data_IF_276924937568
#
_entry.id   IF_276924937568
#
_cell.length_a   1.000
_cell.length_b   1.000
_cell.length_c   1.000
_cell.angle_alpha   90.00
_cell.angle_beta   90.00
_cell.angle_gamma   90.00
#
_symmetry.space_group_name_H-M   'P 1'
#
loop_
_entity.id
_entity.type
_entity.pdbx_description
1 polymer ?
#
# COMPACT_ATOMS: atom_id res chain seq x y z
N UNK A 1 17.91 33.55 71.23
CA UNK A 1 16.88 31.94 70.57
C UNK A 1 16.14 32.89 69.77
N UNK A 2 16.42 32.57 68.42
CA UNK A 2 15.41 33.01 67.25
C UNK A 2 14.83 31.96 66.17
N UNK A 3 14.02 31.05 66.42
CA UNK A 3 13.70 30.04 65.98
C UNK A 3 13.25 30.55 64.71
N UNK A 4 13.80 30.34 63.11
CA UNK A 4 13.39 30.16 62.19
C UNK A 4 12.29 29.70 61.82
N UNK A 5 11.11 29.88 61.42
CA UNK A 5 9.96 28.30 60.42
C UNK A 5 10.34 28.73 59.15
N UNK A 6 10.99 27.99 58.28
CA UNK A 6 10.94 27.68 56.75
C UNK A 6 9.47 27.30 56.31
N UNK A 7 8.55 27.93 56.07
CA UNK A 7 7.35 27.54 55.45
C UNK A 7 8.20 26.70 53.37
N UNK A 8 7.19 25.45 54.11
CA UNK A 8 7.30 24.30 52.70
C UNK A 8 6.06 25.02 51.60
N UNK A 9 6.17 25.44 50.86
CA UNK A 9 5.13 25.88 49.92
C UNK A 9 5.19 24.64 48.81
N UNK A 10 4.07 23.48 48.88
CA UNK A 10 3.93 22.47 48.23
C UNK A 10 3.08 23.01 47.11
N UNK A 11 3.24 23.13 46.09
CA UNK A 11 3.12 23.45 44.51
C UNK A 11 2.26 22.31 44.14
N UNK A 12 0.57 22.17 44.40
CA UNK A 12 -0.02 21.31 44.14
C UNK A 12 -0.12 21.96 42.25
N UNK A 13 0.65 20.57 41.33
CA UNK A 13 -0.05 20.91 40.05
C UNK A 13 -1.22 20.22 39.46
N UNK A 14 -2.44 21.01 39.58
CA UNK A 14 -3.79 20.35 39.19
C UNK A 14 -3.88 20.24 37.60
N UNK A 15 -3.35 19.06 37.49
CA UNK A 15 -3.35 18.48 35.77
C UNK A 15 -4.68 18.85 35.95
N UNK A 16 -5.24 19.29 34.72
CA UNK A 16 -6.68 19.27 34.09
C UNK A 16 -6.30 18.25 32.97
N UNK A 17 -6.70 16.58 33.28
CA UNK A 17 -7.80 15.95 32.52
C UNK A 17 -8.60 16.50 31.92
N UNK A 18 -8.15 17.29 31.07
CA UNK A 18 -9.54 17.68 30.02
C UNK A 18 -9.96 16.06 29.35
N UNK A 19 -11.03 15.56 29.93
CA UNK A 19 -11.62 14.54 29.37
C UNK A 19 -11.88 14.54 27.74
N UNK A 20 -11.06 15.20 26.69
CA UNK A 20 -10.88 15.64 25.40
C UNK A 20 -10.72 14.35 24.83
N UNK A 21 -11.92 13.60 24.66
CA UNK A 21 -11.61 12.37 23.48
C UNK A 21 -10.76 13.06 22.00
N UNK A 22 -9.77 13.21 21.68
CA UNK A 22 -8.66 13.78 20.68
C UNK A 22 -9.80 13.74 19.34
N UNK A 23 -9.76 14.78 18.40
CA UNK A 23 -10.47 14.75 17.37
C UNK A 23 -10.30 14.02 16.21
N UNK A 24 -8.78 13.26 16.14
CA UNK A 24 -8.15 12.91 16.10
C UNK A 24 -8.16 11.01 16.54
N UNK A 25 -8.41 10.17 17.44
CA UNK A 25 -9.22 9.44 17.61
C UNK A 25 -10.16 9.12 17.19
N UNK A 26 -10.31 8.98 15.52
CA UNK A 26 -11.52 8.34 15.23
C UNK A 26 -11.67 7.06 16.03
N UNK A 27 -12.82 7.15 16.22
CA UNK A 27 -13.76 6.36 17.28
C UNK A 27 -13.80 4.96 16.73
N UNK A 28 -12.39 3.99 16.77
CA UNK A 28 -11.95 2.78 16.14
C UNK A 28 -13.38 2.01 16.85
N UNK A 29 -14.49 2.01 17.36
CA UNK A 29 -15.10 1.34 16.93
C UNK A 29 -15.08 0.05 15.83
N UNK A 30 -13.98 -0.70 15.72
CA UNK A 30 -13.71 -1.39 15.07
C UNK A 30 -14.56 -2.39 15.30
N UNK A 31 -15.30 -2.84 14.16
CA UNK A 31 -16.01 -3.64 13.98
C UNK A 31 -15.01 -5.22 14.48
N UNK A 32 -15.23 -5.90 15.64
CA UNK A 32 -14.20 -6.55 15.53
C UNK A 32 -13.72 -7.70 14.51
N UNK A 33 -13.24 -7.59 13.84
CA UNK A 33 -12.41 -8.47 12.96
C UNK A 33 -12.57 -9.94 13.54
N UNK A 34 -13.10 -10.68 13.58
CA UNK A 34 -12.92 -12.35 13.72
C UNK A 34 -11.74 -13.13 13.78
N UNK A 35 -10.97 -13.53 14.19
CA UNK A 35 -9.87 -13.75 14.48
C UNK A 35 -10.49 -15.30 13.32
N UNK A 36 -9.14 -15.54 12.20
CA UNK A 36 -9.82 -17.07 11.86
C UNK A 36 -9.07 -18.55 12.82
N UNK A 37 -9.90 -18.99 12.65
CA UNK A 37 -8.96 -20.33 13.45
C UNK A 37 -8.08 -21.23 12.72
N UNK A 38 -6.76 -22.03 13.63
CA UNK A 38 -6.05 -22.49 13.21
C UNK A 38 -5.74 -22.87 12.00
N UNK A 39 -7.30 -23.74 11.49
CA UNK A 39 -7.93 -24.20 10.19
C UNK A 39 -7.59 -23.41 8.93
N UNK A 40 -8.82 -22.33 9.50
CA UNK A 40 -8.66 -21.16 8.54
C UNK A 40 -7.56 -20.73 7.77
N UNK A 41 -6.80 -20.18 9.01
CA UNK A 41 -5.35 -19.45 8.77
C UNK A 41 -4.51 -20.56 7.57
N UNK A 42 -4.35 -21.57 8.66
CA UNK A 42 -3.29 -22.48 7.01
C UNK A 42 -3.82 -22.77 5.88
N UNK A 43 -5.67 -22.62 5.50
CA UNK A 43 -6.57 -22.68 4.39
C UNK A 43 -6.10 -21.04 3.79
N UNK A 44 -6.09 -20.09 4.09
CA UNK A 44 -5.69 -18.97 4.20
C UNK A 44 -4.38 -18.73 3.34
N UNK A 45 -2.89 -19.19 4.07
CA UNK A 45 -1.87 -19.21 4.08
C UNK A 45 -1.81 -20.31 2.67
N UNK A 46 -2.26 -20.88 2.51
CA UNK A 46 -1.96 -22.01 1.50
C UNK A 46 -2.56 -21.20 0.13
N UNK A 47 -3.72 -20.28 -0.14
CA UNK A 47 -4.59 -19.81 -0.87
C UNK A 47 -3.78 -18.33 -1.08
N UNK A 48 -2.73 -17.56 -0.34
CA UNK A 48 -1.94 -16.91 -0.56
C UNK A 48 -0.51 -17.31 -1.48
N UNK A 49 -0.32 -18.54 -1.39
CA UNK A 49 0.93 -18.81 -1.56
C UNK A 49 0.53 -19.73 -3.49
N UNK A 50 -0.80 -20.00 -3.04
CA UNK A 50 -1.24 -20.21 -4.73
C UNK A 50 -1.35 -19.12 -5.78
N UNK A 51 -1.48 -17.61 -4.99
CA UNK A 51 -1.77 -16.55 -5.83
C UNK A 51 -0.34 -16.13 -6.06
N UNK A 52 0.25 -16.63 -4.97
CA UNK A 52 1.75 -16.02 -4.92
C UNK A 52 2.47 -16.55 -6.56
N UNK A 53 2.21 -18.16 -6.55
CA UNK A 53 2.69 -18.72 -7.57
C UNK A 53 1.70 -18.37 -9.23
N UNK A 54 1.03 -17.33 -8.78
CA UNK A 54 0.21 -17.74 -10.16
C UNK A 54 -1.17 -18.40 -10.51
N UNK A 55 -0.99 -19.12 -9.67
CA UNK A 55 -2.32 -20.11 -9.51
C UNK A 55 -3.58 -19.44 -9.12
N UNK A 56 -4.32 -18.84 -9.72
CA UNK A 56 -5.44 -17.78 -9.22
C UNK A 56 -6.44 -18.60 -9.29
N UNK A 57 -6.61 -19.18 -10.23
CA UNK A 57 -8.21 -20.25 -9.67
C UNK A 57 -8.60 -21.36 -9.06
N UNK A 58 -7.19 -21.87 -8.71
CA UNK A 58 -6.31 -22.82 -7.37
C UNK A 58 -6.66 -21.97 -5.91
N UNK A 59 -6.12 -20.84 -5.77
CA UNK A 59 -6.37 -19.91 -4.70
C UNK A 59 -7.92 -19.38 -4.45
N UNK A 60 -8.60 -19.21 -5.34
CA UNK A 60 -10.01 -18.80 -5.20
C UNK A 60 -10.42 -19.91 -5.04
N UNK A 61 -10.37 -21.11 -5.56
CA UNK A 61 -11.62 -22.09 -5.40
C UNK A 61 -10.89 -22.68 -3.66
N UNK A 62 -9.60 -22.48 -3.14
CA UNK A 62 -9.11 -22.91 -1.67
C UNK A 62 -10.07 -21.71 -1.12
N UNK A 63 -9.90 -20.59 -1.38
CA UNK A 63 -10.91 -19.87 -0.72
C UNK A 63 -12.29 -19.18 -0.56
N UNK A 64 -13.35 -20.13 -1.69
CA UNK A 64 -14.74 -20.39 -2.11
C UNK A 64 -15.09 -21.54 -0.73
N UNK A 65 -14.03 -21.92 -0.17
CA UNK A 65 -14.12 -23.11 1.01
C UNK A 65 -14.46 -22.76 1.98
N UNK A 66 -13.92 -21.42 2.50
CA UNK A 66 -13.72 -20.15 3.90
C UNK A 66 -15.22 -19.24 4.15
N UNK A 67 -15.68 -19.05 5.62
CA UNK A 67 -16.61 -18.77 5.24
C UNK A 67 -16.52 -16.89 5.47
N UNK A 68 -17.19 -16.32 4.15
CA UNK A 68 -17.46 -15.15 3.79
C UNK A 68 -17.43 -13.86 4.87
N UNK A 69 -17.83 -14.51 6.26
CA UNK A 69 -17.92 -13.51 7.43
C UNK A 69 -16.35 -13.49 7.77
N UNK A 70 -15.74 -13.52 7.41
CA UNK A 70 -14.02 -13.28 7.63
C UNK A 70 -13.80 -12.35 7.06
N UNK A 71 -13.56 -10.87 7.44
CA UNK A 71 -12.93 -10.06 6.82
C UNK A 71 -11.93 -10.39 5.87
N UNK A 72 -10.77 -10.96 6.37
CA UNK A 72 -9.43 -11.32 5.70
C UNK A 72 -10.05 -12.50 4.55
N UNK A 73 -10.64 -13.73 4.64
CA UNK A 73 -11.57 -14.34 3.32
C UNK A 73 -11.77 -13.53 2.37
N UNK A 74 -12.80 -12.61 2.44
CA UNK A 74 -13.46 -11.58 1.35
C UNK A 74 -12.05 -10.72 1.47
N UNK A 75 -11.24 -10.41 1.70
CA UNK A 75 -9.97 -9.45 1.04
C UNK A 75 -9.43 -9.89 -0.18
N UNK A 76 -8.35 -11.24 0.67
CA UNK A 76 -7.97 -12.63 -0.51
C UNK A 76 -8.81 -12.85 -1.45
N UNK A 77 -9.95 -13.33 -1.45
CA UNK A 77 -11.08 -12.85 -2.41
C UNK A 77 -10.90 -11.80 -3.52
N UNK A 78 -11.07 -11.00 -2.81
CA UNK A 78 -11.30 -9.60 -3.58
C UNK A 78 -9.92 -9.00 -4.89
N UNK A 79 -9.02 -9.75 -3.40
CA UNK A 79 -7.24 -9.57 -4.56
C UNK A 79 -7.39 -10.31 -5.18
N UNK A 80 -7.63 -11.73 -5.45
CA UNK A 80 -7.66 -12.57 -6.54
C UNK A 80 -7.86 -12.57 -7.45
N UNK A 81 -9.53 -11.99 -7.13
CA UNK A 81 -10.46 -11.21 -8.36
C UNK A 81 -10.46 -10.41 -8.95
N UNK A 82 -9.43 -9.30 -8.31
CA UNK A 82 -9.12 -8.29 -9.14
C UNK A 82 -7.54 -8.48 -10.03
N UNK A 83 -7.03 -10.03 -9.59
CA UNK A 83 -5.94 -10.01 -10.52
C UNK A 83 -6.43 -10.72 -11.71
N UNK A 84 -7.30 -11.70 -11.95
CA UNK A 84 -8.16 -12.16 -12.90
C UNK A 84 -8.90 -10.98 -13.20
N UNK A 85 -8.88 -10.04 -12.85
CA UNK A 85 -9.72 -8.83 -13.82
C UNK A 85 -11.20 -8.81 -13.84
N UNK A 86 -11.85 -9.71 -12.86
CA UNK A 86 -13.23 -9.85 -11.99
C UNK A 86 -13.85 -8.52 -11.66
N UNK A 87 -14.77 -8.65 -12.27
CA UNK A 87 -16.04 -7.31 -11.69
C UNK A 87 -16.16 -7.37 -10.16
N UNK A 88 -16.46 -8.95 -9.59
CA UNK A 88 -16.53 -9.29 -8.53
C UNK A 88 -15.68 -8.76 -7.41
N UNK A 89 -14.34 -7.92 -8.00
CA UNK A 89 -13.50 -7.83 -6.97
C UNK A 89 -13.65 -6.68 -6.02
N UNK A 90 -14.57 -5.52 -6.82
CA UNK A 90 -15.01 -4.25 -6.54
C UNK A 90 -16.03 -4.36 -5.36
N UNK A 91 -17.32 -5.18 -4.97
CA UNK A 91 -18.50 -5.15 -4.22
C UNK A 91 -17.79 -6.10 -3.34
N UNK A 92 -16.71 -6.58 -3.66
CA UNK A 92 -15.96 -7.64 -2.15
C UNK A 92 -15.12 -6.21 -1.27
N UNK A 93 -14.32 -5.88 -1.78
CA UNK A 93 -13.79 -4.59 -1.52
C UNK A 93 -14.50 -3.33 -0.86
N UNK A 94 -15.52 -3.16 -1.58
CA UNK A 94 -16.63 -2.59 -0.34
C UNK A 94 -16.91 -2.90 0.73
N UNK A 95 -17.55 -3.82 0.57
CA UNK A 95 -17.78 -4.73 2.23
C UNK A 95 -16.62 -4.87 3.36
N UNK A 96 -15.41 -4.56 2.44
CA UNK A 96 -14.54 -3.88 3.69
C UNK A 96 -14.45 -2.29 4.52
N UNK A 97 -15.50 -1.62 3.55
CA UNK A 97 -14.87 -0.28 4.57
C UNK A 97 -15.73 0.28 5.75
N UNK A 98 -16.31 -0.90 6.24
CA UNK A 98 -16.93 -0.63 7.39
C UNK A 98 -16.48 -1.76 8.44
N UNK A 99 -15.17 -2.33 7.80
CA UNK A 99 -14.77 -3.15 9.14
C UNK A 99 -13.16 -2.47 9.40
N UNK A 100 -12.61 -3.60 10.25
CA UNK A 100 -10.87 -3.58 10.60
C UNK A 100 -9.77 -3.69 9.03
N UNK A 101 -10.83 -3.95 8.00
CA UNK A 101 -10.22 -4.36 6.90
C UNK A 101 -10.28 -3.10 6.38
N UNK A 102 -10.80 -1.99 6.07
CA UNK A 102 -11.21 -1.09 5.66
C UNK A 102 -9.74 -0.53 4.54
N UNK A 103 -9.10 -0.07 5.27
CA UNK A 103 -7.79 0.65 4.96
C UNK A 103 -7.54 -0.42 3.57
N UNK A 104 -7.36 -1.92 3.67
CA UNK A 104 -7.09 -2.49 2.00
C UNK A 104 -8.52 -2.75 1.74
N UNK A 105 -9.72 -2.33 1.88
CA UNK A 105 -11.01 -2.60 1.05
C UNK A 105 -10.60 -1.21 0.34
N UNK A 106 -10.43 0.27 0.85
CA UNK A 106 -9.63 1.67 0.15
C UNK A 106 -8.63 1.32 -1.02
N UNK A 107 -7.25 0.40 -0.84
CA UNK A 107 -6.29 0.20 -1.14
C UNK A 107 -6.87 -0.55 -2.45
N UNK A 108 -7.28 -1.95 -2.64
CA UNK A 108 -7.94 -2.29 -3.31
C UNK A 108 -9.07 -1.75 -4.94
N UNK A 109 -10.15 -0.25 -3.77
CA UNK A 109 -10.59 -0.22 -4.55
C UNK A 109 -9.80 1.38 -5.72
N UNK A 110 -8.97 1.74 -5.14
CA UNK A 110 -7.82 2.78 -5.56
C UNK A 110 -7.08 1.69 -6.65
N UNK A 111 -6.46 0.42 -6.39
CA UNK A 111 -6.07 -0.37 -7.56
C UNK A 111 -6.78 -0.73 -8.56
N UNK A 112 -8.41 -0.85 -8.26
CA UNK A 112 -9.40 -1.15 -9.22
C UNK A 112 -9.53 0.71 -10.09
N UNK A 113 -9.26 1.68 -9.63
CA UNK A 113 -9.46 2.79 -10.16
C UNK A 113 -8.29 3.26 -11.38
N UNK A 114 -7.12 2.83 -10.50
CA UNK A 114 -6.14 2.97 -11.45
C UNK A 114 -5.77 2.12 -12.47
N UNK A 115 -6.33 0.80 -12.22
CA UNK A 115 -6.70 0.09 -13.59
C UNK A 115 -7.46 0.47 -14.83
N UNK A 116 -8.48 0.85 -14.54
CA UNK A 116 -9.80 2.08 -15.45
C UNK A 116 -9.23 3.47 -15.57
N UNK A 117 -7.84 3.78 -15.38
CA UNK A 117 -7.63 5.18 -15.86
C UNK A 117 -7.79 5.77 -15.03
N UNK A 118 -9.14 5.66 -14.20
CA UNK A 118 -10.01 7.15 -13.37
C UNK A 118 -8.61 7.56 -11.87
N UNK A 119 -7.81 8.43 -12.59
CA UNK A 119 -6.85 8.70 -11.51
C UNK A 119 -7.28 10.06 -10.42
N UNK A 120 -8.85 10.11 -10.41
CA UNK A 120 -9.57 10.72 -9.34
C UNK A 120 -9.76 9.96 -8.19
N UNK A 121 -10.80 8.72 -8.50
CA UNK A 121 -11.43 7.90 -7.73
C UNK A 121 -10.08 7.23 -6.95
N UNK A 122 -9.07 6.74 -8.18
CA UNK A 122 -7.88 6.48 -7.47
C UNK A 122 -7.24 6.92 -6.56
N UNK A 123 -6.94 8.40 -6.78
CA UNK A 123 -6.33 9.56 -5.37
C UNK A 123 -7.24 9.62 -4.55
N UNK A 124 -8.81 9.49 -4.61
CA UNK A 124 -9.42 9.49 -3.39
C UNK A 124 -9.56 8.32 -2.26
N UNK A 125 -9.16 7.22 -3.09
CA UNK A 125 -9.18 6.02 -2.42
C UNK A 125 -7.95 5.87 -1.70
N UNK A 126 -6.56 5.89 -2.34
CA UNK A 126 -5.75 6.07 -2.06
C UNK A 126 -5.07 6.80 -1.04
N UNK A 127 -5.90 7.86 -0.79
CA UNK A 127 -5.78 8.80 0.31
C UNK A 127 -6.60 8.14 1.54
N UNK A 128 -7.55 8.28 1.25
CA UNK A 128 -8.72 7.73 2.45
C UNK A 128 -7.80 5.88 2.84
N UNK A 129 -7.02 5.09 2.49
CA UNK A 129 -6.51 4.08 2.89
C UNK A 129 -5.00 4.68 3.60
N UNK A 130 -4.29 5.40 2.91
CA UNK A 130 -3.37 5.94 4.09
C UNK A 130 -3.69 6.89 5.30
N UNK A 131 -4.77 7.51 5.08
CA UNK A 131 -5.25 8.17 6.58
C UNK A 131 -5.46 6.55 7.76
N UNK A 132 -6.42 5.53 7.13
CA UNK A 132 -6.57 4.49 7.70
C UNK A 132 -5.31 3.53 7.94
N UNK A 133 -3.94 3.44 7.32
CA UNK A 133 -3.06 3.03 7.65
C UNK A 133 -1.97 3.60 6.92
N UNK A 134 -1.16 4.83 7.66
CA UNK A 134 -0.56 5.24 7.59
C UNK A 134 0.87 4.88 7.02
N UNK A 135 1.52 3.78 8.01
CA UNK A 135 2.77 3.59 8.09
C UNK A 135 2.38 1.80 6.89
N UNK A 136 1.38 1.74 6.11
CA UNK A 136 1.57 0.80 5.32
C UNK A 136 2.54 0.93 3.65
N UNK A 137 3.75 0.57 3.62
CA UNK A 137 4.35 0.67 2.52
C UNK A 137 3.73 0.35 0.56
N UNK A 138 3.05 -0.39 1.00
CA UNK A 138 2.13 -0.92 -0.24
C UNK A 138 1.36 -0.05 -0.74
N UNK A 139 0.65 1.06 0.13
CA UNK A 139 -0.73 1.96 0.06
C UNK A 139 0.35 2.99 -0.27
N UNK A 140 1.27 3.87 0.26
CA UNK A 140 2.15 4.38 0.41
C UNK A 140 2.67 4.47 -0.91
N UNK A 141 3.36 3.42 -1.78
CA UNK A 141 4.07 3.42 -2.75
C UNK A 141 2.91 3.67 -4.10
N UNK A 142 1.47 2.97 -4.15
CA UNK A 142 0.48 3.24 -4.60
C UNK A 142 -0.28 4.49 -4.86
N UNK A 143 0.06 5.47 -3.54
CA UNK A 143 -0.54 6.81 -4.12
C UNK A 143 0.75 7.26 -4.70
N UNK A 144 2.09 7.22 -4.69
CA UNK A 144 2.71 7.75 -5.16
C UNK A 144 2.49 7.62 -6.63
N UNK A 145 2.61 6.30 -7.03
CA UNK A 145 2.15 5.62 -8.32
C UNK A 145 1.21 6.65 -9.31
N UNK A 146 -0.07 6.75 -8.47
CA UNK A 146 -1.44 7.82 -8.93
C UNK A 146 -0.82 9.74 -8.76
N UNK A 147 0.34 10.10 -7.99
CA UNK A 147 0.81 11.50 -7.43
C UNK A 147 1.88 11.36 -9.08
N UNK A 148 2.77 10.65 -9.42
CA UNK A 148 3.69 10.63 -10.90
C UNK A 148 2.52 10.74 -12.06
N UNK A 149 1.74 9.78 -12.10
CA UNK A 149 0.83 10.02 -13.57
C UNK A 149 -0.02 11.11 -13.75
N UNK A 150 -0.38 11.80 -12.47
CA UNK A 150 -0.49 13.28 -12.41
C UNK A 150 0.32 14.58 -12.61
N UNK A 151 1.83 13.57 -12.83
CA UNK A 151 2.60 14.70 -12.50
C UNK A 151 3.08 16.32 -11.21
N UNK A 152 2.76 15.07 -9.80
CA UNK A 152 2.87 16.03 -9.15
C UNK A 152 3.80 15.12 -8.39
N UNK A 153 4.85 15.40 -8.65
CA UNK A 153 6.58 15.31 -8.64
C UNK A 153 6.62 15.18 -7.08
N UNK A 154 6.75 16.16 -6.73
CA UNK A 154 7.04 16.54 -4.83
C UNK A 154 6.01 15.47 -4.22
N UNK A 155 4.77 15.37 -4.17
CA UNK A 155 4.14 13.94 -3.78
C UNK A 155 4.20 12.89 -4.18
N UNK A 156 4.50 12.75 -5.52
CA UNK A 156 5.12 11.49 -5.58
C UNK A 156 6.31 10.92 -4.91
N UNK A 157 7.33 11.95 -5.12
CA UNK A 157 9.03 11.54 -4.51
C UNK A 157 8.33 11.32 -2.87
N UNK A 158 7.74 12.28 -2.14
CA UNK A 158 7.46 12.05 -0.69
C UNK A 158 6.90 10.57 -0.41
N UNK A 159 5.77 10.11 -1.47
CA UNK A 159 5.38 9.05 -0.81
C UNK A 159 5.94 7.42 -1.16
N UNK A 160 7.03 7.71 -2.18
CA UNK A 160 8.14 6.90 -2.73
C UNK A 160 9.18 6.54 -2.05
N UNK A 161 9.68 7.81 -1.02
CA UNK A 161 10.58 7.93 0.43
C UNK A 161 10.00 7.31 1.33
N UNK A 162 8.88 7.67 1.64
CA UNK A 162 8.30 7.05 2.98
C UNK A 162 7.87 5.62 2.76
N UNK A 163 7.71 5.06 1.51
CA UNK A 163 7.72 3.40 1.45
C UNK A 163 8.77 2.94 1.43
N UNK A 164 10.31 3.45 1.04
CA UNK A 164 11.27 2.74 0.89
C UNK A 164 11.64 3.04 2.92
N UNK A 165 11.37 4.03 3.44
CA UNK A 165 11.46 3.95 4.84
C UNK A 165 10.87 3.07 5.34
N UNK A 166 9.58 2.42 5.43
CA UNK A 166 8.88 1.72 5.81
C UNK A 166 9.08 0.16 5.44
N UNK A 167 9.80 -0.36 4.25
CA UNK A 167 10.40 -1.24 3.90
C UNK A 167 11.34 -1.03 3.27
N UNK A 168 12.73 -1.56 3.95
CA UNK A 168 14.17 -1.15 2.86
C UNK A 168 14.18 -2.41 1.86
N UNK A 169 13.37 -3.56 2.09
CA UNK A 169 13.64 -4.44 1.19
C UNK A 169 13.02 -4.76 0.30
N UNK A 170 11.96 -3.55 0.00
CA UNK A 170 10.90 -3.66 -1.05
C UNK A 170 11.77 -2.62 -2.41
N UNK A 171 12.25 -3.30 -3.53
CA UNK A 171 12.41 -2.91 -4.60
C UNK A 171 11.22 -1.62 -5.05
N UNK A 172 10.35 -2.21 -5.00
CA UNK A 172 9.29 -1.37 -5.84
C UNK A 172 9.06 -0.12 -5.70
N UNK A 173 8.76 0.79 -4.39
CA UNK A 173 9.55 1.70 -4.25
C UNK A 173 10.18 2.43 -4.81
N UNK A 174 11.76 2.10 -5.14
CA UNK A 174 13.16 2.23 -5.44
C UNK A 174 12.78 2.66 -6.92
N UNK A 175 12.41 1.42 -7.65
CA UNK A 175 12.43 1.47 -9.25
C UNK A 175 11.26 2.57 -9.14
N UNK A 176 10.28 2.96 -8.72
CA UNK A 176 9.14 3.95 -9.02
C UNK A 176 9.79 5.37 -8.69
N UNK A 177 10.59 5.58 -7.49
CA UNK A 177 11.67 6.73 -7.41
C UNK A 177 12.53 6.84 -8.28
N UNK A 178 13.20 5.88 -8.76
CA UNK A 178 14.07 5.78 -10.32
C UNK A 178 13.50 6.43 -11.22
N UNK A 179 12.26 5.71 -11.38
CA UNK A 179 10.78 6.36 -13.17
C UNK A 179 10.91 7.97 -12.81
N UNK A 180 10.86 8.28 -11.34
CA UNK A 180 10.80 9.76 -11.27
C UNK A 180 11.57 10.26 -11.33
N UNK A 181 13.19 9.98 -11.15
CA UNK A 181 14.05 10.90 -11.21
C UNK A 181 14.71 11.00 -12.65
N UNK A 182 14.37 9.56 -13.36
CA UNK A 182 14.82 9.32 -15.10
C UNK A 182 13.62 10.39 -15.34
N UNK A 183 12.51 10.29 -15.32
CA UNK A 183 11.93 11.53 -15.34
C UNK A 183 12.22 12.78 -15.69
N UNK A 184 12.78 13.42 -13.96
CA UNK A 184 13.31 14.66 -13.78
C UNK A 184 14.63 15.24 -14.68
N UNK A 185 15.26 14.14 -15.51
CA UNK A 185 16.57 13.98 -15.91
C UNK A 185 17.45 14.29 -15.04
N UNK A 186 17.17 13.60 -13.90
CA UNK A 186 18.12 13.61 -12.78
C UNK A 186 18.86 12.09 -12.60
N UNK A 187 20.13 12.00 -13.84
CA UNK A 187 20.74 11.00 -13.79
C UNK A 187 21.64 10.20 -12.81
N UNK A 188 22.24 11.17 -11.72
CA UNK A 188 23.29 10.88 -10.95
C UNK A 188 22.76 10.60 -9.82
N UNK A 189 21.54 11.37 -9.16
CA UNK A 189 20.97 10.34 -8.68
C UNK A 189 20.09 9.07 -8.56
N UNK A 190 19.29 8.97 -9.91
CA UNK A 190 19.47 7.74 -9.98
C UNK A 190 19.89 6.54 -10.31
N UNK A 191 21.23 7.27 -10.93
CA UNK A 191 22.38 5.86 -10.52
C UNK A 191 23.04 5.90 -9.32
N UNK A 192 23.06 6.80 -8.29
CA UNK A 192 23.35 6.35 -6.68
C UNK A 192 22.15 5.49 -5.69
N UNK A 193 21.14 6.00 -6.51
CA UNK A 193 19.58 5.07 -5.98
C UNK A 193 19.76 3.79 -6.26
N UNK A 194 19.61 3.21 -7.99
CA UNK A 194 19.91 2.04 -8.48
C UNK A 194 21.40 1.22 -8.01
N UNK A 195 22.50 1.60 -7.47
CA UNK A 195 23.62 1.38 -6.81
C UNK A 195 23.24 1.00 -5.17
N UNK A 196 22.55 1.90 -4.68
CA UNK A 196 22.24 1.81 -3.05
C UNK A 196 21.24 0.42 -3.23
N UNK A 197 20.24 0.25 -3.93
CA UNK A 197 19.11 -0.69 -3.75
C UNK A 197 19.25 -2.05 -4.47
N UNK A 198 20.01 -2.04 -5.13
CA UNK A 198 20.58 -3.32 -5.74
C UNK A 198 19.72 -3.59 -7.30
N UNK A 199 18.88 -2.81 -7.66
CA UNK A 199 18.27 -2.83 -8.63
C UNK A 199 18.82 -3.61 -10.03
N UNK A 200 18.18 -4.52 -10.67
CA UNK A 200 18.77 -5.34 -11.66
C UNK A 200 18.69 -4.28 -12.86
N UNK A 201 19.73 -4.73 -14.26
CA UNK A 201 19.75 -3.87 -15.38
C UNK A 201 18.33 -3.54 -16.13
N UNK A 202 17.28 -4.82 -15.45
CA UNK A 202 16.15 -5.11 -16.25
C UNK A 202 15.48 -4.10 -15.92
N UNK A 203 14.98 -3.90 -14.45
CA UNK A 203 14.31 -3.12 -13.93
C UNK A 203 14.62 -1.65 -13.74
N UNK A 204 15.85 -1.45 -14.72
CA UNK A 204 16.23 -0.08 -14.87
C UNK A 204 16.13 0.09 -15.90
N UNK A 205 16.01 -0.50 -16.99
CA UNK A 205 15.26 -0.46 -18.48
C UNK A 205 14.03 -0.67 -18.38
N UNK A 206 13.03 -0.88 -17.27
CA UNK A 206 11.83 -0.43 -16.94
C UNK A 206 11.47 0.43 -16.51
N UNK A 207 12.46 1.21 -15.40
CA UNK A 207 11.81 2.87 -15.01
C UNK A 207 12.64 3.77 -15.92
N UNK A 208 13.43 3.37 -16.91
CA UNK A 208 13.66 4.44 -17.86
C UNK A 208 12.15 4.16 -19.40
N UNK A 209 12.13 3.33 -19.55
CA UNK A 209 10.72 3.02 -20.33
C UNK A 209 9.54 4.02 -19.75
N UNK A 210 9.28 3.67 -18.96
CA UNK A 210 8.36 4.47 -18.01
C UNK A 210 8.51 5.80 -18.02
N UNK A 211 9.36 6.17 -17.98
CA UNK A 211 9.95 7.96 -17.75
C UNK A 211 9.45 8.13 -18.77
N UNK A 212 10.15 7.87 -20.56
CA UNK A 212 9.91 8.03 -21.51
C UNK A 212 8.56 8.06 -21.94
N UNK A 213 7.59 6.91 -21.15
CA UNK A 213 6.37 7.10 -21.81
C UNK A 213 5.45 8.37 -21.15
N UNK A 214 5.99 8.54 -20.09
CA UNK A 214 5.77 9.50 -19.02
C UNK A 214 5.94 11.04 -19.99
N UNK A 215 7.03 11.37 -20.22
CA UNK A 215 7.66 12.01 -21.19
C UNK A 215 6.77 12.34 -22.65
N UNK A 216 6.46 11.30 -23.18
CA UNK A 216 5.76 11.07 -24.47
C UNK A 216 4.79 11.81 -24.55
N UNK A 217 3.99 11.01 -23.60
CA UNK A 217 2.55 11.41 -23.24
C UNK A 217 2.39 13.22 -23.23
N UNK A 218 3.01 13.64 -22.59
CA UNK A 218 2.38 15.28 -22.54
C UNK A 218 2.82 15.89 -23.94
N UNK A 219 3.59 15.53 -24.46
CA UNK A 219 3.90 15.80 -25.84
C UNK A 219 2.73 15.76 -26.77
N UNK A 220 2.12 14.37 -26.59
CA UNK A 220 0.85 13.94 -27.87
C UNK A 220 -0.52 14.83 -26.85
N UNK A 221 -0.69 15.31 -25.98
CA UNK A 221 -1.69 16.29 -25.50
C UNK A 221 -2.81 14.66 -24.71
N UNK A 222 -2.37 13.45 -24.51
CA UNK A 222 -3.02 12.37 -23.88
C UNK A 222 -2.41 12.30 -22.87
N UNK A 223 -3.67 12.12 -21.86
CA UNK A 223 -3.54 11.65 -20.23
C UNK A 223 -3.05 10.45 -20.15
N UNK A 224 -1.32 10.60 -19.65
CA UNK A 224 -1.00 9.20 -19.34
C UNK A 224 -1.54 8.23 -18.69
N UNK A 225 -2.32 7.32 -19.32
CA UNK A 225 -2.72 5.80 -18.54
C UNK A 225 -1.70 5.20 -18.53
N UNK A 226 -1.04 5.22 -17.86
CA UNK A 226 0.07 3.80 -17.78
C UNK A 226 -0.43 3.57 -16.46
N UNK A 227 -0.10 1.91 -17.13
CA UNK A 227 0.11 0.76 -16.26
C UNK A 227 0.98 0.68 -15.30
N UNK A 228 1.01 1.22 -14.25
CA UNK A 228 2.59 1.09 -13.72
C UNK A 228 2.02 -0.29 -12.34
N UNK A 229 3.16 -0.94 -12.47
CA UNK A 229 3.31 -1.97 -11.06
C UNK A 229 2.37 -1.28 -9.66
N UNK A 230 1.25 -1.21 -9.82
CA UNK A 230 0.88 -1.06 -8.73
C UNK A 230 1.31 -2.48 -8.11
N UNK A 231 1.44 -2.19 -6.63
CA UNK A 231 1.41 -3.35 -5.70
C UNK A 231 1.13 -4.86 -6.22
N UNK A 232 1.42 -5.25 -7.24
CA UNK A 232 1.28 -6.49 -7.42
C UNK A 232 2.20 -7.86 -6.37
N UNK A 233 1.64 -8.25 -6.00
CA UNK A 233 2.53 -9.04 -4.78
C UNK A 233 3.53 -10.42 -5.53
N UNK A 234 4.43 -10.56 -4.56
CA UNK A 234 6.07 -10.39 -5.84
C UNK A 234 5.71 -11.40 -6.62
N UNK A 235 6.48 -11.45 -7.82
CA UNK A 235 6.74 -12.35 -9.47
C UNK A 235 7.33 -13.74 -8.26
N UNK A 236 6.67 -15.23 -8.83
CA UNK A 236 6.91 -16.25 -7.74
C UNK A 236 8.79 -16.70 -8.15
N UNK A 237 9.41 -16.71 -7.05
CA UNK A 237 10.53 -17.10 -6.54
C UNK A 237 11.14 -18.03 -7.73
N UNK A 238 11.89 -17.93 -8.87
CA UNK A 238 12.00 -19.66 -9.39
C UNK A 238 13.14 -20.27 -8.16
N UNK A 239 12.66 -20.31 -7.77
CA UNK A 239 13.26 -22.06 -7.01
C UNK A 239 13.03 -22.89 -7.65
N UNK A 240 13.96 -23.41 -8.43
CA UNK A 240 13.94 -24.78 -8.90
C UNK A 240 14.68 -25.46 -7.98
N UNK A 241 13.98 -26.45 -7.64
CA UNK A 241 13.65 -27.36 -6.51
C UNK A 241 14.09 -27.91 -7.56
N UNK A 242 15.47 -28.57 -7.38
CA UNK A 242 16.58 -29.79 -7.79
C UNK A 242 15.53 -30.96 -7.29
N UNK A 243 15.27 -31.85 -7.34
CA UNK A 243 14.88 -33.10 -6.57
C UNK A 243 15.90 -34.00 -6.98
N UNK A 244 15.84 -34.88 -6.05
CA UNK A 244 16.82 -35.56 -5.90
C UNK A 244 16.29 -37.08 -7.35
#
# INVERSE_FOLDING_TARGET
MKILFAGFAVLMLAGCASDGSAPWLIDMKTASCAKPSSDQELALNLAQDMADEGRLHASLANLEGLPDSLGEVRLRKARVLRLLGSDQAEPLYRSLLGTCRAAQGEHGLGQIAVARGDSGQALEHLLNAVRLAPTDEKIRNDLGVVYLNQLKLVQARFQFLTAMELKQSDSLAALNLVTLLIYQDNWKQAAELVSRTGLTPRQVAEAQARAQHLKSALTSNTTPTVRYAVAVDPEPSTHSRSLP
#
